data_IF_438968533591
#
_entry.id   IF_438968533591
#
_cell.length_a   1.000
_cell.length_b   1.000
_cell.length_c   1.000
_cell.angle_alpha   90.00
_cell.angle_beta   90.00
_cell.angle_gamma   90.00
#
_symmetry.space_group_name_H-M   'P 1'
#
loop_
_entity.id
_entity.type
_entity.pdbx_description
1 polymer ?
#
# COMPACT_ATOMS: atom_id res chain seq x y z
N UNK A 1 7.06 -25.44 7.35
CA UNK A 1 7.14 -25.12 5.78
C UNK A 1 8.60 -23.65 5.81
N UNK A 2 9.67 -24.09 5.22
CA UNK A 2 10.08 -22.58 4.72
C UNK A 2 9.64 -21.44 4.00
N UNK A 3 9.43 -20.52 4.46
CA UNK A 3 9.40 -18.78 3.62
C UNK A 3 10.75 -18.87 4.35
N UNK A 4 11.53 -18.75 2.89
CA UNK A 4 12.76 -17.55 2.73
C UNK A 4 12.12 -16.21 2.47
N UNK A 5 12.12 -15.74 3.59
CA UNK A 5 11.78 -14.06 3.56
C UNK A 5 12.57 -13.47 2.10
N UNK A 6 11.99 -13.53 0.74
CA UNK A 6 12.50 -13.05 -0.76
C UNK A 6 12.51 -11.72 -0.48
N UNK A 7 13.92 -10.94 -0.92
CA UNK A 7 15.09 -10.67 -0.48
C UNK A 7 14.56 -8.58 -0.83
N UNK A 8 13.21 -8.81 -1.47
CA UNK A 8 12.76 -7.62 -2.22
C UNK A 8 11.09 -7.29 -2.05
N UNK A 9 10.54 -7.73 -1.23
CA UNK A 9 8.84 -7.45 -0.90
C UNK A 9 8.82 -6.15 -0.38
N UNK A 10 8.65 -5.22 -1.10
CA UNK A 10 8.15 -3.74 -0.92
C UNK A 10 6.73 -3.71 -0.10
N UNK A 11 6.12 -3.22 0.76
CA UNK A 11 4.78 -2.71 1.63
C UNK A 11 4.74 -1.33 1.59
N UNK A 12 3.49 -0.85 0.75
CA UNK A 12 3.01 0.18 1.50
C UNK A 12 1.77 0.62 2.59
N UNK A 13 1.82 1.95 3.15
CA UNK A 13 0.78 1.75 4.39
C UNK A 13 -0.30 2.77 3.48
N UNK A 14 -1.64 2.20 3.67
CA UNK A 14 -2.53 2.83 3.09
C UNK A 14 -3.48 3.38 3.99
N UNK A 15 -3.62 4.33 4.37
CA UNK A 15 -4.82 5.31 5.23
C UNK A 15 -6.23 5.67 4.08
N UNK A 16 -7.33 4.68 3.98
CA UNK A 16 -8.36 5.08 3.67
C UNK A 16 -9.17 6.02 4.47
N UNK A 17 -9.73 6.96 3.68
CA UNK A 17 -10.39 8.22 4.20
C UNK A 17 -11.52 8.14 3.31
N UNK A 18 -12.33 8.13 3.99
CA UNK A 18 -13.86 8.57 3.57
C UNK A 18 -14.55 10.18 3.63
N UNK A 19 -13.91 10.85 2.64
CA UNK A 19 -13.86 12.23 2.56
C UNK A 19 -15.78 12.68 3.22
N UNK A 20 -16.46 12.22 3.07
CA UNK A 20 -17.72 12.46 3.45
C UNK A 20 -18.22 12.23 5.15
N UNK A 21 -17.59 11.91 5.61
CA UNK A 21 -17.58 11.57 7.21
C UNK A 21 -16.81 12.17 7.92
N UNK A 22 -17.18 13.68 7.66
CA UNK A 22 -16.42 14.80 8.73
C UNK A 22 -16.98 14.30 10.22
N UNK A 23 -17.87 13.26 10.37
CA UNK A 23 -18.60 13.47 11.80
C UNK A 23 -17.75 11.88 12.41
N UNK A 24 -17.52 10.80 11.42
CA UNK A 24 -16.72 9.97 11.87
C UNK A 24 -15.32 9.99 12.11
N UNK A 25 -14.89 10.14 13.10
CA UNK A 25 -13.68 10.57 14.14
C UNK A 25 -12.95 9.04 13.94
N UNK A 26 -12.29 8.55 13.21
CA UNK A 26 -11.09 7.89 13.28
C UNK A 26 -11.19 6.26 13.14
N UNK A 27 -11.83 6.05 12.12
CA UNK A 27 -11.71 4.92 11.51
C UNK A 27 -10.67 4.49 10.10
N UNK A 28 -9.87 5.71 10.26
CA UNK A 28 -8.92 5.27 8.71
C UNK A 28 -8.61 3.95 9.07
N UNK A 29 -8.78 3.21 8.26
CA UNK A 29 -8.50 1.96 8.32
C UNK A 29 -6.78 1.38 7.46
N UNK A 30 -5.60 1.89 8.65
CA UNK A 30 -4.23 1.50 8.14
C UNK A 30 -4.23 -0.31 7.74
N UNK A 31 -3.85 -0.30 6.38
CA UNK A 31 -3.49 -1.53 6.33
C UNK A 31 -2.57 -1.30 5.49
N UNK A 32 -1.46 -2.62 5.44
CA UNK A 32 -0.57 -3.13 4.58
C UNK A 32 -0.33 -3.92 3.32
N UNK A 33 0.03 -2.78 2.54
CA UNK A 33 -0.45 -3.25 1.06
C UNK A 33 0.76 -3.79 0.40
N UNK A 34 1.09 -5.13 -0.03
CA UNK A 34 1.92 -5.14 -0.86
C UNK A 34 2.45 -4.52 -2.55
N UNK A 35 3.49 -3.79 -2.65
CA UNK A 35 3.41 -3.65 -3.85
C UNK A 35 3.90 -4.61 -4.94
N UNK A 36 3.57 -5.19 -5.71
CA UNK A 36 3.43 -5.83 -6.63
C UNK A 36 4.56 -5.85 -7.31
N UNK A 37 5.62 -6.57 -8.09
CA UNK A 37 6.60 -6.42 -8.82
C UNK A 37 8.11 -6.94 -7.66
N UNK A 38 9.47 -6.73 -7.91
CA UNK A 38 10.97 -6.85 -7.57
C UNK A 38 11.05 -5.61 -8.20
N UNK A 39 11.39 -4.26 -7.32
CA UNK A 39 11.49 -3.52 -7.23
C UNK A 39 12.83 -2.73 -6.40
N UNK A 40 14.18 -2.38 -7.64
CA UNK A 40 15.34 -2.52 -6.64
C UNK A 40 15.26 -1.34 -6.04
N UNK A 41 14.61 0.25 -6.34
CA UNK A 41 14.49 1.21 -5.45
C UNK A 41 13.03 1.79 -5.20
N UNK A 42 13.28 2.85 -3.44
CA UNK A 42 11.82 3.17 -3.01
C UNK A 42 10.78 3.57 -4.56
N UNK A 43 11.56 4.68 -5.54
CA UNK A 43 10.62 5.22 -6.38
C UNK A 43 9.84 4.40 -7.31
N UNK A 44 10.82 3.45 -7.86
CA UNK A 44 9.92 2.97 -8.47
C UNK A 44 8.74 1.58 -8.28
N UNK A 45 9.35 1.53 -6.78
CA UNK A 45 7.92 0.85 -6.07
C UNK A 45 6.90 2.07 -5.88
N UNK A 46 7.56 3.00 -5.38
CA UNK A 46 5.95 4.15 -5.21
C UNK A 46 5.20 4.66 -6.75
N UNK A 47 5.95 4.44 -7.94
CA UNK A 47 5.08 4.58 -8.97
C UNK A 47 4.24 3.64 -8.99
N UNK A 48 4.79 1.87 -8.84
CA UNK A 48 3.72 1.09 -9.07
C UNK A 48 2.84 1.41 -7.95
N UNK A 49 2.76 1.53 -6.82
CA UNK A 49 1.72 1.62 -5.81
C UNK A 49 0.88 2.93 -5.93
N UNK A 50 1.37 4.03 -6.86
CA UNK A 50 0.57 5.35 -7.27
C UNK A 50 -0.35 4.39 -8.27
N UNK A 51 0.08 3.94 -9.18
CA UNK A 51 -0.73 3.18 -10.56
C UNK A 51 -1.86 2.06 -9.64
N UNK A 52 -1.51 1.34 -8.98
CA UNK A 52 -2.29 0.55 -7.83
C UNK A 52 -3.72 1.28 -7.15
N UNK A 53 -2.94 2.17 -6.69
CA UNK A 53 -3.92 3.12 -5.71
C UNK A 53 -5.12 3.57 -6.99
N UNK A 54 -5.36 4.45 -7.66
CA UNK A 54 -5.69 4.83 -9.00
C UNK A 54 -6.27 4.23 -9.77
N UNK A 55 -6.08 2.79 -9.25
CA UNK A 55 -7.27 1.52 -9.78
C UNK A 55 -8.40 1.31 -8.84
N UNK A 56 -8.48 1.59 -7.70
CA UNK A 56 -9.12 1.17 -6.09
C UNK A 56 -10.22 2.52 -5.69
N UNK A 57 -10.97 2.53 -6.49
CA UNK A 57 -11.90 2.75 -6.32
C UNK A 57 -13.10 2.03 -5.42
#
# INVERSE_FOLDING_TARGET
MRREARKWDWAALVTDTHPDDLEARIFAKQCWVPILGKHRNRDAAWDMFEAMSATRH
#
